data_IF_161899244478
#
_entry.id   IF_161899244478
#
_cell.length_a   1.000
_cell.length_b   1.000
_cell.length_c   1.000
_cell.angle_alpha   90.00
_cell.angle_beta   90.00
_cell.angle_gamma   90.00
#
_symmetry.space_group_name_H-M   'P 1'
#
loop_
_entity.id
_entity.type
_entity.pdbx_description
1 polymer ?
#
# COMPACT_ATOMS: atom_id res chain seq x y z
N UNK A 1 -8.78 4.82 22.68
CA UNK A 1 -8.82 4.75 21.45
C UNK A 1 -7.52 3.57 20.77
N UNK A 2 -8.05 2.64 20.02
CA UNK A 2 -7.27 1.52 20.04
C UNK A 2 -6.67 1.65 17.88
N UNK A 3 -5.03 1.51 18.33
CA UNK A 3 -4.42 2.05 16.72
C UNK A 3 -4.42 0.57 16.49
N UNK A 4 -4.44 0.55 15.05
CA UNK A 4 -4.31 -0.57 13.80
C UNK A 4 -3.29 -0.06 12.72
N UNK A 5 -2.46 -0.84 12.70
CA UNK A 5 -1.45 -0.86 11.42
C UNK A 5 -1.72 -1.88 10.52
N UNK A 6 -1.82 -1.37 9.42
CA UNK A 6 -1.71 -1.87 7.99
C UNK A 6 -1.06 -2.17 7.40
N UNK A 7 -0.51 -3.57 7.12
CA UNK A 7 0.37 -3.99 6.13
C UNK A 7 0.39 -3.73 4.16
N UNK A 8 1.06 -3.56 3.92
CA UNK A 8 0.95 -3.20 2.20
C UNK A 8 0.35 -4.77 1.50
N UNK A 9 0.17 -5.72 1.96
CA UNK A 9 -0.26 -7.12 1.44
C UNK A 9 -2.17 -6.68 1.88
N UNK A 10 -2.08 -6.03 2.31
CA UNK A 10 -4.18 -5.97 3.08
C UNK A 10 -4.37 -5.62 1.67
N UNK A 11 -3.74 -3.61 1.30
CA UNK A 11 -4.34 -3.26 0.56
C UNK A 11 -3.99 -3.63 -1.04
N UNK A 12 -3.12 -4.90 -0.93
CA UNK A 12 -2.96 -5.80 -2.54
C UNK A 12 -4.14 -6.49 -2.88
N UNK A 13 -4.68 -7.40 -1.77
CA UNK A 13 -5.63 -7.91 -1.28
C UNK A 13 -6.98 -7.71 -1.39
N UNK A 14 -7.25 -6.44 -1.10
CA UNK A 14 -8.73 -5.97 -1.24
C UNK A 14 -8.32 -4.93 -2.67
N UNK A 15 -8.12 -5.16 -3.30
CA UNK A 15 -7.52 -4.35 -4.33
C UNK A 15 -7.30 -2.62 -4.55
N UNK A 16 -6.78 -2.72 -3.68
CA UNK A 16 -6.19 -1.11 -3.18
C UNK A 16 -7.67 -0.96 -2.15
N UNK A 17 -8.19 0.33 -3.27
CA UNK A 17 -8.87 1.44 -2.22
C UNK A 17 -10.78 0.95 -2.95
N UNK A 18 -10.74 -0.91 -3.61
CA UNK A 18 -12.08 -0.96 -4.36
C UNK A 18 -12.82 -1.74 -3.07
N UNK A 19 -12.07 -2.68 -2.32
CA UNK A 19 -12.10 -4.19 -1.80
C UNK A 19 -13.61 -3.15 -0.59
N UNK A 20 -14.76 -3.50 -0.03
CA UNK A 20 -15.84 -3.30 0.63
C UNK A 20 -14.61 -3.73 1.85
N UNK A 21 -13.97 -4.39 2.51
CA UNK A 21 -13.28 -4.60 4.24
C UNK A 21 -12.33 -3.37 4.10
N UNK A 22 -11.71 -2.94 2.90
CA UNK A 22 -10.34 -1.71 3.07
C UNK A 22 -11.53 -0.80 3.52
N UNK A 23 -12.79 -0.28 2.47
CA UNK A 23 -13.48 1.07 2.34
C UNK A 23 -14.33 0.52 3.94
N UNK A 24 -14.81 -0.21 4.52
CA UNK A 24 -15.72 -0.74 5.48
C UNK A 24 -14.04 -0.05 7.06
N UNK A 25 -13.07 -0.01 6.32
CA UNK A 25 -12.00 0.19 7.73
C UNK A 25 -11.62 1.11 7.55
N UNK A 26 -11.28 2.21 6.47
CA UNK A 26 -11.48 3.53 6.33
C UNK A 26 -12.45 4.29 6.90
N UNK A 27 -13.77 3.88 6.23
CA UNK A 27 -14.90 4.37 7.16
C UNK A 27 -14.70 4.82 8.34
N UNK A 28 -14.36 3.53 9.32
CA UNK A 28 -14.29 3.24 10.61
C UNK A 28 -13.03 4.33 11.38
N UNK A 29 -11.97 4.33 10.54
CA UNK A 29 -10.95 5.37 10.89
C UNK A 29 -11.16 6.74 11.14
N UNK A 30 -12.06 6.67 9.70
CA UNK A 30 -12.56 8.44 9.72
C UNK A 30 -13.69 9.24 10.90
N UNK A 31 -14.20 8.08 11.49
CA UNK A 31 -15.53 8.29 12.24
C UNK A 31 -14.75 8.36 13.60
N UNK A 32 -12.97 7.77 13.28
CA UNK A 32 -12.48 7.74 15.15
C UNK A 32 -13.16 6.41 15.38
N UNK A 33 -13.43 5.67 15.19
CA UNK A 33 -13.55 4.59 16.43
C UNK A 33 -12.36 3.70 16.32
N UNK A 34 -11.51 4.00 15.39
CA UNK A 34 -10.23 3.21 15.42
C UNK A 34 -8.69 3.93 15.32
N UNK A 35 -7.77 4.19 15.49
CA UNK A 35 -6.31 4.82 15.08
C UNK A 35 -5.54 4.34 13.69
N UNK A 36 -5.97 4.59 12.21
CA UNK A 36 -4.75 4.19 11.40
C UNK A 36 -3.50 4.38 11.54
N UNK A 37 -2.67 3.37 11.59
CA UNK A 37 -0.93 4.23 11.65
C UNK A 37 -0.57 3.73 10.59
N UNK A 38 0.29 3.99 9.88
CA UNK A 38 1.07 3.49 8.44
C UNK A 38 2.59 4.04 8.73
N UNK A 39 3.85 2.92 8.44
CA UNK A 39 5.14 3.50 7.98
C UNK A 39 5.17 4.31 6.66
N UNK A 40 5.93 5.33 6.77
CA UNK A 40 6.32 5.69 5.16
C UNK A 40 6.24 4.64 3.98
N UNK A 41 7.43 3.70 4.66
CA UNK A 41 7.79 3.11 3.74
C UNK A 41 6.31 1.84 3.08
N UNK A 42 5.03 1.41 3.99
CA UNK A 42 4.05 0.49 3.72
C UNK A 42 3.36 1.78 2.70
N UNK A 43 3.11 2.85 2.92
CA UNK A 43 2.66 3.82 2.06
C UNK A 43 3.39 3.95 1.03
N UNK A 44 4.74 4.01 0.57
CA UNK A 44 5.38 4.25 -0.81
C UNK A 44 5.09 2.30 -1.59
N UNK A 45 5.03 1.49 -0.72
CA UNK A 45 5.00 0.13 -1.27
C UNK A 45 4.08 -0.12 -1.60
N UNK A 46 2.53 0.69 -0.64
CA UNK A 46 0.94 0.48 -2.01
C UNK A 46 1.37 1.13 -2.92
N UNK A 47 1.43 2.31 -3.27
CA UNK A 47 1.71 3.52 -4.08
C UNK A 47 2.98 2.60 -5.17
N UNK A 48 4.05 1.96 -5.28
CA UNK A 48 5.02 1.55 -6.30
C UNK A 48 4.06 -0.19 -6.39
N UNK A 49 3.43 -0.88 -5.26
CA UNK A 49 2.74 -2.19 -6.05
C UNK A 49 1.73 -1.83 -6.75
N UNK A 50 0.64 -0.96 -6.28
CA UNK A 50 -0.23 -0.55 -7.47
C UNK A 50 0.71 0.21 -9.13
N UNK A 51 1.31 0.70 -9.45
CA UNK A 51 2.29 1.53 -10.56
C UNK A 51 2.79 -0.17 -11.08
N UNK A 52 3.08 -0.86 -10.28
CA UNK A 52 3.55 -2.37 -10.90
C UNK A 52 2.42 -2.79 -11.98
N UNK A 53 1.29 -3.18 -11.12
CA UNK A 53 0.32 -4.30 -11.53
C UNK A 53 -0.48 -3.15 -12.42
N UNK A 54 -0.67 -1.71 -12.30
CA UNK A 54 -1.67 -1.06 -13.58
C UNK A 54 -0.43 -1.12 -14.74
N UNK A 55 0.93 -1.30 -14.71
CA UNK A 55 2.26 -1.45 -16.10
C UNK A 55 1.37 -2.24 -16.69
N UNK A 56 1.79 -4.03 -15.88
CA UNK A 56 1.08 -4.90 -16.61
C UNK A 56 -0.02 -5.02 -17.29
N UNK A 57 -1.38 -4.45 -16.37
CA UNK A 57 -2.56 -4.43 -17.04
C UNK A 57 -2.69 -3.82 -18.21
N UNK A 58 -2.28 -2.46 -18.31
CA UNK A 58 -2.26 -1.35 -19.37
C UNK A 58 -1.09 -2.15 -20.47
N UNK A 59 0.00 -2.64 -20.32
CA UNK A 59 0.48 -3.45 -21.67
C UNK A 59 -0.36 -4.73 -22.03
N UNK A 60 -1.15 -5.88 -21.30
CA UNK A 60 -1.93 -6.65 -21.99
C UNK A 60 -2.95 -6.00 -22.56
N UNK A 61 -3.70 -4.89 -21.70
CA UNK A 61 -4.64 -4.24 -22.29
C UNK A 61 -4.53 -3.62 -23.91
N UNK A 62 -3.46 -2.86 -23.94
CA UNK A 62 -3.06 -2.69 -25.20
C UNK A 62 -2.48 -3.31 -26.07
N UNK A 63 -1.98 -4.77 -25.87
CA UNK A 63 -2.31 -5.69 -26.61
C UNK A 63 -3.22 -6.19 -27.15
N UNK A 64 -4.13 -6.47 -26.66
CA UNK A 64 -5.72 -6.93 -26.31
C UNK A 64 -5.81 -6.86 -27.93
N UNK A 65 -6.12 -4.78 -27.66
CA UNK A 65 -6.69 -3.79 -28.46
C UNK A 65 -6.10 -4.05 -30.48
N UNK A 66 -4.88 -4.48 -30.18
CA UNK A 66 -3.93 -4.60 -31.50
C UNK A 66 -4.39 -6.00 -32.14
N UNK A 67 -5.35 -6.85 -31.10
CA UNK A 67 -5.82 -7.87 -31.60
C UNK A 67 -6.97 -7.88 -32.70
N UNK A 68 -6.97 -9.30 -34.04
CA UNK A 68 -8.62 -8.75 -34.96
C UNK A 68 -9.26 -8.94 -34.23
N UNK A 69 -9.63 -10.34 -33.44
CA UNK A 69 -10.32 -10.68 -32.61
C UNK A 69 -11.27 -9.48 -32.10
N UNK A 70 -10.99 -9.00 -31.18
CA UNK A 70 -11.13 -7.90 -30.52
C UNK A 70 -11.90 -6.60 -31.36
N UNK A 71 -12.07 -6.42 -32.56
CA UNK A 71 -12.71 -5.81 -33.62
C UNK A 71 -13.85 -5.80 -33.66
N UNK A 72 -14.51 -7.76 -33.54
CA UNK A 72 -15.89 -8.30 -33.41
C UNK A 72 -16.24 -7.28 -32.18
N UNK A 73 -16.11 -6.80 -30.72
CA UNK A 73 -16.10 -6.63 -29.73
C UNK A 73 -17.20 -4.97 -29.81
N UNK A 74 -16.07 -4.32 -30.96
CA UNK A 74 -16.62 -2.52 -30.95
C UNK A 74 -18.02 -2.27 -31.86
N UNK A 75 -18.57 -3.40 -31.99
CA UNK A 75 -20.28 -3.78 -32.41
C UNK A 75 -21.21 -3.49 -31.68
N UNK A 76 -20.59 -3.81 -30.47
CA UNK A 76 -21.51 -4.04 -29.22
C UNK A 76 -21.11 -2.76 -28.27
N UNK A 77 -21.83 -1.65 -28.21
CA UNK A 77 -21.85 -0.23 -27.83
C UNK A 77 -20.88 -0.29 -26.34
N UNK A 78 -21.98 -1.38 -24.79
CA UNK A 78 -20.99 -1.47 -24.07
C UNK A 78 -19.76 -1.51 -23.79
N UNK A 79 -19.32 -2.59 -24.98
CA UNK A 79 -17.99 -3.21 -24.91
C UNK A 79 -17.17 -1.84 -25.62
N UNK A 80 -17.47 -0.99 -26.83
CA UNK A 80 -16.54 -0.28 -27.50
C UNK A 80 -16.18 0.73 -26.39
N UNK A 81 -16.64 1.26 -25.21
CA UNK A 81 -16.66 2.22 -23.80
C UNK A 81 -15.17 1.82 -23.39
N UNK A 82 -15.08 0.31 -23.39
CA UNK A 82 -13.91 -0.37 -22.65
C UNK A 82 -13.10 -0.97 -23.19
N UNK A 83 -12.78 -0.75 -25.11
CA UNK A 83 -11.87 -1.00 -25.61
C UNK A 83 -11.01 0.36 -25.89
N UNK A 84 -11.04 1.48 -25.56
CA UNK A 84 -10.30 2.28 -25.31
C UNK A 84 -8.70 2.54 -25.14
N UNK A 85 -7.61 3.13 -25.51
CA UNK A 85 -6.01 2.72 -24.81
C UNK A 85 -6.98 3.73 -23.32
N UNK A 86 -5.98 3.23 -22.58
CA UNK A 86 -6.04 3.76 -21.09
C UNK A 86 -4.49 4.87 -21.09
N UNK A 87 -4.99 5.90 -20.57
CA UNK A 87 -3.76 6.65 -19.76
C UNK A 87 -2.93 6.22 -20.05
N UNK A 88 -1.11 7.13 -19.98
CA UNK A 88 -0.34 6.78 -20.04
C UNK A 88 0.13 6.64 -18.53
N UNK A 89 1.05 5.36 -18.20
CA UNK A 89 1.09 5.12 -16.29
C UNK A 89 1.04 5.68 -15.54
N UNK A 90 2.12 7.03 -15.92
CA UNK A 90 2.13 8.15 -14.80
C UNK A 90 1.00 8.54 -14.41
N UNK A 91 0.09 8.95 -15.32
CA UNK A 91 -1.53 9.49 -15.14
C UNK A 91 -2.34 8.78 -14.54
N UNK A 92 -2.10 7.48 -14.53
CA UNK A 92 -3.22 6.19 -13.75
C UNK A 92 -2.11 6.26 -12.40
N UNK A 93 -0.82 6.23 -12.37
CA UNK A 93 -0.22 6.30 -10.95
C UNK A 93 -0.40 7.22 -10.29
N UNK A 94 -0.25 8.62 -10.76
CA UNK A 94 -0.33 9.71 -10.33
C UNK A 94 -1.90 9.82 -10.01
N UNK A 95 -2.75 9.68 -10.33
CA UNK A 95 -4.57 9.30 -10.05
C UNK A 95 -4.87 8.43 -9.08
N UNK A 96 -4.18 7.77 -8.95
CA UNK A 96 -4.33 6.18 -7.83
C UNK A 96 -3.31 6.96 -6.84
N UNK A 97 -2.10 8.08 -6.34
CA UNK A 97 -1.81 8.20 -5.35
C UNK A 97 -2.15 9.32 -4.72
N UNK A 98 -3.23 10.01 -5.70
CA UNK A 98 -3.94 11.34 -4.97
C UNK A 98 -4.97 10.89 -4.71
N UNK A 99 -6.14 9.82 -5.04
CA UNK A 99 -6.71 8.86 -4.55
C UNK A 99 -6.50 8.31 -2.90
N UNK A 100 -4.94 7.71 -2.57
CA UNK A 100 -4.84 7.04 -2.03
C UNK A 100 -4.30 8.11 -0.64
N UNK A 101 -3.76 9.13 -1.61
CA UNK A 101 -3.17 10.22 0.04
C UNK A 101 -4.39 10.71 0.48
N UNK A 102 -5.46 11.31 -0.11
CA UNK A 102 -7.09 11.69 0.09
C UNK A 102 -7.20 10.41 1.00
N UNK A 103 -7.77 9.35 0.96
CA UNK A 103 -7.68 8.33 1.74
C UNK A 103 -7.09 8.17 2.85
N UNK A 104 -6.16 8.33 3.24
CA UNK A 104 -5.02 8.37 4.27
C UNK A 104 -5.66 9.66 4.98
N UNK A 105 -5.75 10.79 4.77
CA UNK A 105 -5.79 11.80 5.03
C UNK A 105 -7.27 11.68 5.77
N UNK A 106 -8.05 11.57 5.14
CA UNK A 106 -9.89 11.13 5.04
C UNK A 106 -9.86 10.43 6.14
N UNK A 107 -9.30 9.26 6.52
CA UNK A 107 -8.83 8.50 7.45
C UNK A 107 -8.18 8.73 8.85
N UNK A 108 -7.50 9.87 9.25
CA UNK A 108 -6.81 10.89 10.33
C UNK A 108 -5.85 9.92 9.69
N UNK A 109 -5.00 9.10 9.00
CA UNK A 109 -4.33 8.19 9.19
C UNK A 109 -2.56 8.97 10.10
N UNK A 110 -1.86 8.20 10.99
CA UNK A 110 -0.39 8.69 11.32
C UNK A 110 0.44 8.03 10.39
N UNK A 111 1.02 8.32 9.82
CA UNK A 111 2.16 8.38 9.19
C UNK A 111 3.17 8.21 9.99
N UNK A 112 3.84 7.75 10.14
CA UNK A 112 5.25 6.88 11.08
C UNK A 112 6.62 7.59 9.94
N UNK A 113 7.09 8.67 9.64
CA UNK A 113 8.26 9.10 9.21
C UNK A 113 8.88 8.80 9.91
N UNK A 114 10.44 8.00 9.96
CA UNK A 114 11.92 7.42 10.32
C UNK A 114 12.20 8.85 11.22
N UNK A 115 12.04 8.83 12.20
CA UNK A 115 13.42 8.97 13.36
C UNK A 115 13.92 8.18 12.69
N UNK A 116 15.55 9.09 12.35
CA UNK A 116 16.92 8.35 12.04
C UNK A 116 16.75 7.42 13.03
N UNK A 117 16.69 6.11 12.99
CA UNK A 117 16.55 4.97 13.79
C UNK A 117 18.42 5.29 14.32
N UNK A 118 18.94 5.31 15.08
CA UNK A 118 19.96 5.61 15.71
C UNK A 118 20.65 4.05 15.15
N UNK A 119 20.79 3.34 14.53
CA UNK A 119 21.24 2.21 13.87
C UNK A 119 22.44 1.82 14.54
N UNK A 120 23.30 2.90 14.69
CA UNK A 120 24.84 2.76 15.86
C UNK A 120 24.39 2.40 17.12
N UNK A 121 23.42 2.84 17.31
CA UNK A 121 22.64 2.32 18.91
C UNK A 121 22.25 0.56 18.74
N UNK A 122 21.41 0.31 17.88
CA UNK A 122 21.29 -1.04 17.72
C UNK A 122 22.43 -1.67 17.31
N UNK A 123 23.34 -1.47 16.69
CA UNK A 123 24.05 -2.21 16.12
C UNK A 123 25.55 -2.15 17.07
N UNK A 124 25.40 -1.19 17.97
CA UNK A 124 26.84 -1.35 18.86
C UNK A 124 25.88 -2.19 20.19
N UNK A 125 24.69 -1.89 20.51
CA UNK A 125 24.33 -3.07 21.39
C UNK A 125 24.17 -4.61 20.91
N UNK A 126 23.90 -4.75 19.88
CA UNK A 126 24.41 -5.74 19.08
C UNK A 126 25.70 -6.70 19.19
N UNK A 127 26.60 -5.69 18.81
CA UNK A 127 28.21 -6.43 18.52
C UNK A 127 28.62 -5.87 20.28
N UNK A 128 28.13 -5.83 21.03
CA UNK A 128 28.21 -5.70 22.35
C UNK A 128 27.73 -7.02 22.89
N UNK A 129 26.94 -7.58 22.68
CA UNK A 129 26.15 -8.19 23.19
C UNK A 129 25.12 -7.57 24.29
N UNK A 130 25.06 -6.66 24.28
CA UNK A 130 23.91 -6.32 25.10
C UNK A 130 22.65 -6.79 24.98
N UNK A 131 21.63 -6.43 25.73
CA UNK A 131 19.58 -7.09 25.69
C UNK A 131 18.86 -5.92 24.27
N UNK A 132 18.41 -6.34 23.54
CA UNK A 132 17.76 -7.91 23.56
C UNK A 132 18.98 -8.66 22.65
N UNK A 133 20.27 -8.57 22.40
CA UNK A 133 21.52 -9.53 22.03
C UNK A 133 22.32 -10.29 22.41
N UNK A 134 22.24 -10.07 23.52
CA UNK A 134 23.34 -10.95 24.40
C UNK A 134 22.74 -12.44 24.39
N UNK A 135 23.39 -13.53 23.68
CA UNK A 135 23.45 -14.72 23.79
C UNK A 135 22.71 -15.32 25.58
N UNK A 136 21.32 -15.47 25.67
CA UNK A 136 20.44 -16.31 26.75
C UNK A 136 19.73 -16.87 25.91
N UNK A 137 19.90 -18.53 25.85
CA UNK A 137 19.05 -18.93 24.77
C UNK A 137 17.39 -19.23 25.56
N UNK A 138 16.81 -18.28 24.24
CA UNK A 138 15.53 -18.35 23.96
C UNK A 138 14.76 -17.51 22.91
N UNK A 139 14.41 -17.59 21.76
CA UNK A 139 13.84 -17.06 20.71
C UNK A 139 13.06 -15.76 21.10
N UNK A 140 13.32 -14.44 21.17
CA UNK A 140 13.31 -13.15 21.57
C UNK A 140 13.06 -13.12 19.91
N UNK A 141 11.81 -12.93 19.60
CA UNK A 141 11.32 -11.76 18.36
C UNK A 141 11.23 -10.26 18.72
N UNK A 142 12.11 -9.24 18.27
CA UNK A 142 12.30 -8.07 18.96
C UNK A 142 11.10 -7.28 18.58
N UNK A 143 10.08 -7.11 19.96
CA UNK A 143 9.14 -6.40 19.83
C UNK A 143 9.56 -5.01 20.07
N UNK A 144 9.60 -3.85 19.25
CA UNK A 144 10.09 -2.48 19.92
C UNK A 144 9.24 -2.09 20.28
N UNK A 145 9.46 -2.16 21.76
CA UNK A 145 9.00 -1.16 22.77
C UNK A 145 9.31 -0.33 23.25
N UNK A 146 9.63 1.07 22.68
CA UNK A 146 10.38 2.41 22.60
C UNK A 146 9.12 3.40 22.60
N UNK A 147 8.22 3.62 23.56
CA UNK A 147 7.66 4.99 23.76
C UNK A 147 7.60 5.06 25.53
N UNK A 148 8.56 5.88 25.77
CA UNK A 148 8.84 6.70 27.53
C UNK A 148 9.03 7.83 26.86
#
# INVERSE_FOLDING_TARGET
MQAIYLDTSIFVKENFLEGKRIQTLLNLFEVGKFQLIMSLIAVNEVKARFKRLAKVTIEKHNELLNTKEISYLRNVPESKSRLIKYPNLNTVSDSFNILFDKALADANAIILDYPVMNVGEVFDDYFAGRYPFGSGDKKLSVCLKALR
#
